data_IF_826828525511
#
_entry.id   IF_826828525511
#
_cell.length_a   1.000
_cell.length_b   1.000
_cell.length_c   1.000
_cell.angle_alpha   90.00
_cell.angle_beta   90.00
_cell.angle_gamma   90.00
#
_symmetry.space_group_name_H-M   'P 1'
#
loop_
_entity.id
_entity.type
_entity.pdbx_description
1 polymer ?
#
# COMPACT_ATOMS: atom_id res chain seq x y z
N UNK A 1 73.05 18.47 28.81
CA UNK A 1 71.97 19.00 28.41
C UNK A 1 71.83 18.79 27.27
N UNK A 2 70.58 18.29 26.50
CA UNK A 2 68.98 19.00 26.99
C UNK A 2 68.68 17.78 27.00
N UNK A 3 67.12 17.78 27.21
CA UNK A 3 66.24 17.69 28.02
C UNK A 3 65.16 16.48 28.09
N UNK A 4 64.85 16.15 29.60
CA UNK A 4 64.28 14.98 29.91
C UNK A 4 62.64 14.67 29.49
N UNK A 5 62.55 13.81 28.66
CA UNK A 5 61.01 13.69 28.46
C UNK A 5 60.30 12.91 29.59
N UNK A 6 59.68 13.64 29.97
CA UNK A 6 58.63 13.13 31.62
C UNK A 6 58.06 12.11 31.61
N UNK A 7 57.82 11.24 32.83
CA UNK A 7 56.82 10.72 33.75
C UNK A 7 55.68 10.61 32.99
N UNK A 8 54.69 10.28 32.31
CA UNK A 8 53.28 10.73 32.52
C UNK A 8 52.89 9.60 33.64
N UNK A 9 51.98 9.94 34.50
CA UNK A 9 51.31 8.73 35.67
C UNK A 9 50.49 7.85 35.03
N UNK A 10 50.25 6.62 35.37
CA UNK A 10 48.76 5.83 35.48
C UNK A 10 48.13 6.25 35.96
N UNK A 11 47.04 6.55 35.14
CA UNK A 11 45.38 6.82 35.55
C UNK A 11 44.98 5.72 35.46
N UNK A 12 43.89 5.05 36.63
CA UNK A 12 43.14 3.80 36.80
C UNK A 12 42.10 3.45 35.85
N UNK A 13 42.39 2.42 35.48
CA UNK A 13 41.19 1.71 34.12
C UNK A 13 39.50 1.93 34.83
N UNK A 14 38.78 2.90 34.28
CA UNK A 14 37.60 2.84 34.63
C UNK A 14 36.81 1.32 34.40
N UNK A 15 36.93 0.89 35.33
CA UNK A 15 35.68 -0.59 35.47
C UNK A 15 34.76 -0.45 34.33
N UNK A 16 34.38 -1.89 33.68
CA UNK A 16 33.18 -2.05 32.71
C UNK A 16 32.25 -1.83 33.79
N UNK A 17 31.31 -1.07 33.41
CA UNK A 17 29.90 -1.07 33.74
C UNK A 17 29.02 -1.62 32.67
N UNK A 18 28.32 -2.78 32.66
CA UNK A 18 27.72 -3.55 31.66
C UNK A 18 26.06 -3.02 32.17
N UNK A 19 25.51 -2.76 31.38
CA UNK A 19 24.25 -2.19 31.20
C UNK A 19 23.64 -3.63 31.00
N UNK A 20 23.40 -4.44 32.47
CA UNK A 20 22.27 -5.38 32.11
C UNK A 20 21.07 -4.04 31.98
N UNK A 21 20.66 -4.20 30.55
CA UNK A 21 19.28 -3.45 30.00
C UNK A 21 18.35 -4.33 29.64
N UNK A 22 16.96 -4.53 29.32
CA UNK A 22 16.22 -5.35 29.52
C UNK A 22 16.25 -5.33 27.55
N UNK A 23 16.35 -6.94 27.26
CA UNK A 23 15.90 -7.03 25.73
C UNK A 23 14.35 -6.68 25.37
N UNK A 24 14.02 -4.92 25.58
CA UNK A 24 12.82 -4.96 24.60
C UNK A 24 12.76 -5.13 23.45
N UNK A 25 11.70 -6.98 23.53
CA UNK A 25 11.28 -7.56 21.77
C UNK A 25 10.42 -6.36 22.25
N UNK A 26 10.21 -5.67 20.59
CA UNK A 26 8.91 -4.96 20.13
C UNK A 26 7.64 -6.61 20.63
N UNK A 27 7.19 -6.58 21.34
CA UNK A 27 5.66 -7.22 21.41
C UNK A 27 4.67 -7.03 20.35
N UNK A 28 4.81 -7.73 19.29
CA UNK A 28 3.82 -7.75 18.10
C UNK A 28 2.44 -7.72 18.64
N UNK A 29 1.50 -6.33 18.61
CA UNK A 29 0.74 -6.54 18.75
C UNK A 29 -0.07 -5.74 17.20
N UNK A 30 -1.08 -6.55 17.05
CA UNK A 30 -1.92 -6.73 15.74
C UNK A 30 -2.80 -5.52 15.93
N UNK A 31 -2.60 -4.84 15.76
CA UNK A 31 -4.52 -3.69 14.71
C UNK A 31 -4.80 -4.46 13.84
N UNK A 32 -5.30 -5.59 13.79
CA UNK A 32 -6.36 -5.44 12.55
C UNK A 32 -7.37 -6.65 13.90
N UNK A 33 -8.66 -6.18 13.69
CA UNK A 33 -9.94 -7.07 14.48
C UNK A 33 -9.51 -8.56 13.97
N UNK A 34 -8.99 -9.34 15.17
CA UNK A 34 -8.78 -10.85 14.61
C UNK A 34 -9.86 -11.43 13.82
N UNK A 35 -9.61 -12.05 12.91
CA UNK A 35 -11.02 -13.00 12.54
C UNK A 35 -11.11 -13.92 13.82
N UNK A 36 -12.34 -14.56 13.57
CA UNK A 36 -12.54 -15.96 14.67
C UNK A 36 -11.52 -17.11 13.73
N UNK A 37 -11.18 -18.06 14.90
CA UNK A 37 -10.03 -18.59 15.24
C UNK A 37 -9.80 -19.68 13.60
N UNK A 38 -8.41 -19.06 12.70
CA UNK A 38 -7.57 -20.68 12.82
C UNK A 38 -6.35 -19.55 13.23
N UNK A 39 -5.42 -20.97 13.44
CA UNK A 39 -3.82 -21.14 13.96
C UNK A 39 -3.28 -20.56 13.06
N UNK A 40 -2.21 -19.64 13.53
CA UNK A 40 -1.42 -19.54 12.56
C UNK A 40 0.35 -20.78 12.43
N UNK A 41 -0.24 -20.78 11.14
CA UNK A 41 1.15 -21.35 9.95
C UNK A 41 1.90 -20.13 9.84
N UNK A 42 3.34 -20.71 9.93
CA UNK A 42 4.43 -19.47 9.97
C UNK A 42 4.60 -18.54 9.09
N UNK A 43 5.08 -17.25 9.20
CA UNK A 43 5.03 -16.20 8.18
C UNK A 43 6.31 -15.68 7.09
N UNK A 44 5.65 -15.11 6.04
CA UNK A 44 6.53 -14.66 4.58
C UNK A 44 6.70 -13.16 5.49
N UNK A 45 8.27 -12.99 6.03
CA UNK A 45 8.52 -11.74 7.00
C UNK A 45 8.30 -10.66 6.42
N UNK A 46 8.85 -10.17 5.09
CA UNK A 46 9.38 -9.05 4.78
C UNK A 46 8.47 -8.01 3.87
N UNK A 47 7.22 -8.37 3.50
CA UNK A 47 6.57 -7.29 2.67
C UNK A 47 5.64 -6.49 3.82
N UNK A 48 5.75 -5.45 4.41
CA UNK A 48 4.67 -4.21 4.86
C UNK A 48 3.43 -3.86 3.84
N UNK A 49 1.99 -5.01 3.99
CA UNK A 49 0.98 -4.46 3.23
C UNK A 49 0.54 -3.62 4.50
N UNK A 50 0.39 -2.32 4.54
CA UNK A 50 -0.47 -1.61 5.47
C UNK A 50 -1.59 -1.07 4.63
N UNK A 51 -2.88 -1.32 5.25
CA UNK A 51 -4.00 -1.02 4.92
C UNK A 51 -4.59 0.24 5.93
N UNK A 52 -4.85 1.16 5.44
CA UNK A 52 -5.38 2.36 6.24
C UNK A 52 -6.34 2.69 6.02
N UNK A 53 -7.96 3.57 6.51
CA UNK A 53 -8.97 3.25 5.83
C UNK A 53 -9.58 3.60 5.06
N UNK A 54 -9.21 4.12 3.91
CA UNK A 54 -9.05 4.50 2.60
C UNK A 54 -7.74 4.40 1.47
N UNK A 55 -6.84 3.80 1.88
CA UNK A 55 -5.43 3.85 1.72
C UNK A 55 -4.87 2.38 1.96
N UNK A 56 -4.16 1.58 0.64
CA UNK A 56 -3.46 0.51 0.04
C UNK A 56 -2.09 1.01 0.34
N UNK A 57 -0.72 0.84 1.14
CA UNK A 57 0.47 0.81 0.99
C UNK A 57 1.04 -0.57 1.25
N UNK A 58 2.19 -0.54 0.15
CA UNK A 58 2.97 -1.85 0.00
C UNK A 58 4.41 -1.17 -0.42
N UNK A 59 5.70 -2.15 -0.21
CA UNK A 59 6.77 -1.49 -0.56
C UNK A 59 7.34 -3.05 -0.75
N UNK A 60 8.66 -2.95 -1.86
CA UNK A 60 9.19 -4.58 -2.06
C UNK A 60 9.67 -4.09 -3.87
N UNK A 61 10.42 -5.20 -3.90
CA UNK A 61 10.49 -4.95 -5.31
C UNK A 61 9.36 -5.12 -6.57
N UNK A 62 10.16 -4.03 -7.30
CA UNK A 62 9.13 -3.73 -8.89
C UNK A 62 8.80 -5.45 -9.59
N UNK A 63 7.68 -4.82 -10.49
CA UNK A 63 7.54 -6.02 -11.49
C UNK A 63 6.59 -5.04 -12.76
N UNK A 64 6.65 -5.94 -14.00
CA UNK A 64 5.94 -5.40 -14.93
C UNK A 64 4.22 -5.54 -14.32
N UNK A 65 4.07 -4.59 -14.60
CA UNK A 65 2.26 -4.78 -15.04
C UNK A 65 1.85 -4.62 -16.67
N UNK A 66 0.73 -5.73 -16.77
CA UNK A 66 -0.11 -5.78 -17.84
C UNK A 66 -1.21 -4.33 -17.73
N UNK A 67 -1.59 -3.96 -18.79
CA UNK A 67 -2.36 -2.38 -18.99
C UNK A 67 -3.49 -3.34 -18.14
N UNK A 68 -3.70 -2.02 -17.27
CA UNK A 68 -5.16 -2.40 -16.30
C UNK A 68 -5.57 -0.94 -16.10
N UNK A 69 -6.61 -0.72 -15.09
CA UNK A 69 -7.37 0.20 -14.42
C UNK A 69 -8.12 -0.04 -13.50
N UNK A 70 -8.11 0.78 -12.59
CA UNK A 70 -8.93 0.93 -10.89
C UNK A 70 -9.43 1.91 -10.61
N UNK A 71 -10.52 1.93 -9.68
CA UNK A 71 -11.09 3.34 -9.52
C UNK A 71 -9.94 3.69 -8.53
N UNK A 72 -8.88 3.17 -7.84
CA UNK A 72 -8.15 3.46 -6.63
C UNK A 72 -6.70 4.39 -7.37
N UNK A 73 -7.03 6.23 -7.01
CA UNK A 73 -5.61 6.49 -7.28
C UNK A 73 -4.54 5.53 -7.03
N UNK A 74 -3.31 5.88 -7.95
CA UNK A 74 -2.22 5.09 -7.10
C UNK A 74 -1.10 6.46 -7.66
N UNK A 75 0.10 6.70 -6.55
CA UNK A 75 1.29 7.05 -6.38
C UNK A 75 2.74 5.27 -6.09
N UNK A 76 3.33 5.72 -7.25
CA UNK A 76 4.05 4.85 -7.38
C UNK A 76 5.46 5.56 -7.38
N UNK A 77 6.68 5.21 -6.48
CA UNK A 77 8.15 5.76 -6.06
C UNK A 77 8.99 4.87 -6.19
N UNK A 78 9.75 4.78 -7.02
CA UNK A 78 11.50 4.47 -7.19
C UNK A 78 12.15 4.77 -5.91
N UNK A 79 12.44 3.36 -4.69
CA UNK A 79 13.38 4.10 -4.42
C UNK A 79 14.57 4.49 -4.64
N UNK A 80 15.06 4.24 -5.72
CA UNK A 80 16.54 4.39 -6.38
C UNK A 80 15.92 4.16 -7.81
N UNK A 81 16.59 4.61 -9.22
CA UNK A 81 16.45 4.97 -10.11
C UNK A 81 14.94 5.14 -11.36
N UNK A 82 14.48 4.75 -12.02
CA UNK A 82 13.85 4.99 -12.67
C UNK A 82 12.62 3.60 -12.69
N UNK A 83 11.26 3.82 -13.61
CA UNK A 83 10.00 3.05 -13.71
C UNK A 83 9.91 3.19 -15.39
N UNK A 84 9.64 2.48 -16.29
CA UNK A 84 8.95 2.92 -16.80
C UNK A 84 7.07 2.87 -17.21
N UNK A 85 6.79 3.83 -17.74
CA UNK A 85 5.23 4.61 -17.46
C UNK A 85 4.10 4.15 -19.12
N UNK A 86 3.16 3.71 -18.80
CA UNK A 86 2.57 3.84 -20.22
C UNK A 86 1.21 3.92 -19.91
N UNK A 87 0.66 4.52 -20.10
CA UNK A 87 -0.68 5.34 -19.72
C UNK A 87 -1.74 5.88 -20.84
N UNK A 88 -3.01 5.48 -20.95
CA UNK A 88 -4.32 6.61 -22.06
C UNK A 88 -3.27 7.57 -22.55
N UNK A 89 -2.87 8.12 -23.61
CA UNK A 89 -2.99 9.63 -24.09
C UNK A 89 -1.59 9.49 -24.62
N UNK A 90 -0.79 9.13 -23.98
CA UNK A 90 0.90 8.68 -24.30
C UNK A 90 1.04 7.91 -25.81
N UNK A 91 1.92 8.22 -26.23
CA UNK A 91 2.21 7.37 -27.80
C UNK A 91 3.32 6.63 -27.46
N UNK A 92 4.19 6.93 -26.81
CA UNK A 92 4.96 5.80 -25.68
C UNK A 92 5.34 6.31 -24.61
N UNK A 93 6.04 4.58 -24.08
CA UNK A 93 6.08 4.33 -22.55
C UNK A 93 7.59 5.77 -22.25
N UNK A 94 7.43 6.25 -21.02
CA UNK A 94 8.15 7.51 -20.52
C UNK A 94 8.99 6.47 -19.85
N UNK A 95 10.18 6.97 -19.21
CA UNK A 95 10.89 6.90 -17.66
C UNK A 95 11.03 7.85 -17.17
N UNK A 96 10.19 7.60 -15.77
CA UNK A 96 10.07 8.49 -14.63
C UNK A 96 10.73 7.76 -13.20
N UNK A 97 10.84 8.67 -12.63
CA UNK A 97 11.47 8.10 -11.06
C UNK A 97 10.00 8.11 -10.20
N UNK A 98 8.96 8.50 -10.34
CA UNK A 98 7.90 8.45 -9.89
C UNK A 98 7.00 8.05 -10.74
N UNK A 99 5.40 8.15 -10.38
CA UNK A 99 4.26 8.52 -11.01
C UNK A 99 3.21 8.31 -10.09
N UNK A 100 2.18 9.39 -10.30
CA UNK A 100 0.94 9.50 -9.69
C UNK A 100 0.09 9.01 -10.38
N UNK A 101 -1.09 7.87 -10.80
CA UNK A 101 -2.33 7.70 -11.32
C UNK A 101 -3.59 8.18 -11.05
N UNK A 102 -4.08 8.87 -11.85
CA UNK A 102 -6.07 9.08 -11.71
C UNK A 102 -6.20 7.72 -11.15
N UNK A 103 -7.69 8.17 -10.71
CA UNK A 103 -9.12 7.66 -10.71
C UNK A 103 -9.00 6.68 -12.16
N UNK A 104 -9.32 5.28 -12.87
CA UNK A 104 -10.02 4.19 -13.75
C UNK A 104 -8.97 5.36 -14.75
N UNK A 105 -7.53 5.56 -14.71
CA UNK A 105 -6.41 5.22 -16.31
C UNK A 105 -6.23 4.62 -16.79
N UNK A 106 -6.46 3.87 -17.74
CA UNK A 106 -5.86 2.67 -18.04
C UNK A 106 -4.04 2.88 -18.33
N UNK A 107 -3.42 2.23 -17.73
CA UNK A 107 -1.73 2.10 -17.48
C UNK A 107 -1.29 0.51 -17.10
N UNK A 108 0.29 1.00 -17.56
CA UNK A 108 0.90 -0.52 -17.21
C UNK A 108 2.11 0.46 -16.99
N UNK A 109 3.03 -0.69 -15.96
CA UNK A 109 4.10 0.25 -15.41
C UNK A 109 5.06 -1.28 -15.62
N UNK A 110 6.11 -1.35 -15.39
CA UNK A 110 7.70 -1.79 -15.51
C UNK A 110 8.57 -1.39 -14.52
N UNK A 111 8.95 -1.88 -13.85
CA UNK A 111 9.41 -1.10 -12.22
C UNK A 111 10.39 -2.41 -11.97
N UNK A 112 10.80 -3.86 -12.52
CA UNK A 112 11.58 -4.84 -12.46
C UNK A 112 12.52 -4.86 -11.72
N UNK A 113 13.52 -3.30 -12.23
CA UNK A 113 14.92 -3.14 -11.81
C UNK A 113 14.87 -2.14 -10.73
N UNK A 114 14.00 -2.04 -10.17
CA UNK A 114 13.80 -1.28 -8.99
C UNK A 114 13.18 -1.57 -7.73
N UNK A 115 13.33 -1.59 -6.91
CA UNK A 115 12.50 -1.43 -5.40
C UNK A 115 11.33 0.02 -5.31
N UNK A 116 10.29 -0.17 -5.50
CA UNK A 116 8.91 0.69 -5.25
C UNK A 116 8.27 0.80 -3.95
N UNK A 117 7.60 1.85 -3.65
CA UNK A 117 6.65 2.06 -3.03
C UNK A 117 5.09 2.45 -3.72
N UNK A 118 4.55 1.53 -3.60
CA UNK A 118 3.15 1.54 -3.90
C UNK A 118 1.91 2.32 -2.78
N UNK A 119 1.48 2.85 -3.45
CA UNK A 119 0.22 3.48 -2.18
C UNK A 119 -0.92 3.76 -3.09
N UNK A 120 -1.87 2.84 -3.04
CA UNK A 120 -3.51 3.06 -3.68
C UNK A 120 -4.32 4.19 -2.82
N UNK A 121 -4.87 5.10 -3.09
CA UNK A 121 -5.68 5.90 -2.21
C UNK A 121 -7.32 6.18 -3.18
N UNK A 122 -8.31 5.51 -2.25
CA UNK A 122 -9.60 5.90 -2.70
C UNK A 122 -9.77 7.70 -3.12
N UNK A 123 -10.15 8.14 -4.64
CA UNK A 123 -10.27 9.79 -4.92
C UNK A 123 -11.13 10.14 -3.73
N UNK A 124 -12.53 9.29 -3.50
CA UNK A 124 -13.65 10.33 -2.45
C UNK A 124 -12.65 10.25 -0.83
N UNK A 125 -12.00 9.90 -0.76
CA UNK A 125 -11.30 10.24 0.72
C UNK A 125 -10.54 12.04 0.22
N UNK A 126 -10.46 12.36 1.11
CA UNK A 126 -10.01 13.95 1.63
C UNK A 126 -8.42 13.99 1.02
N UNK A 127 -7.62 12.91 1.05
CA UNK A 127 -6.20 12.75 1.02
C UNK A 127 -6.73 12.11 -0.53
N UNK A 128 -7.66 11.23 -1.25
CA UNK A 128 -7.70 11.56 -2.84
C UNK A 128 -7.89 13.11 -3.29
N UNK A 129 -8.84 13.81 -2.47
CA UNK A 129 -9.00 15.19 -3.39
C UNK A 129 -7.70 15.76 -3.58
N UNK A 130 -6.92 15.75 -2.12
CA UNK A 130 -5.80 16.46 -2.22
C UNK A 130 -4.64 16.02 -3.33
N UNK A 131 -4.66 14.67 -3.69
CA UNK A 131 -4.10 13.99 -4.57
C UNK A 131 -4.36 14.43 -5.86
N UNK A 132 -5.60 14.28 -6.08
CA UNK A 132 -6.39 14.86 -7.74
C UNK A 132 -6.13 15.86 -8.11
N UNK A 133 -6.05 17.00 -6.73
CA UNK A 133 -5.61 18.16 -7.21
C UNK A 133 -4.29 18.28 -7.61
N UNK A 134 -3.34 17.55 -7.32
CA UNK A 134 -1.89 17.60 -7.20
C UNK A 134 -1.49 17.09 -8.95
N UNK A 135 -2.39 16.32 -9.58
CA UNK A 135 -2.18 15.66 -10.93
C UNK A 135 -2.37 16.91 -11.56
N UNK A 136 -1.34 16.74 -13.11
CA UNK A 136 -1.22 17.56 -13.97
C UNK A 136 -1.83 16.43 -15.52
N UNK A 137 -3.25 16.65 -15.52
CA UNK A 137 -3.82 15.78 -16.46
C UNK A 137 -4.00 13.99 -15.54
N UNK A 138 -4.33 13.02 -16.93
CA UNK A 138 -4.75 11.99 -15.88
C UNK A 138 -3.47 11.30 -15.37
N UNK A 139 -2.39 11.80 -14.99
CA UNK A 139 -1.19 11.14 -14.58
C UNK A 139 -0.25 12.23 -14.34
N UNK A 140 0.90 11.93 -13.19
CA UNK A 140 1.85 12.84 -13.34
C UNK A 140 2.83 11.94 -13.07
N UNK A 141 4.05 12.33 -13.58
CA UNK A 141 5.36 11.74 -13.64
C UNK A 141 6.42 12.55 -13.01
N UNK A 142 6.97 11.77 -11.82
CA UNK A 142 8.05 12.72 -11.01
C UNK A 142 9.58 12.23 -11.49
N UNK A 143 10.07 13.41 -11.67
CA UNK A 143 11.91 13.76 -12.07
C UNK A 143 12.56 13.27 -10.66
N UNK A 144 13.46 12.96 -10.49
CA UNK A 144 14.55 12.08 -9.09
C UNK A 144 14.37 12.93 -8.03
N UNK A 145 14.61 14.44 -8.38
CA UNK A 145 14.29 15.65 -7.34
C UNK A 145 13.44 15.41 -6.65
N UNK A 146 12.12 15.34 -7.60
CA UNK A 146 10.70 15.52 -6.81
C UNK A 146 10.47 14.27 -6.18
N UNK A 147 10.81 12.87 -6.39
CA UNK A 147 10.67 11.82 -5.94
C UNK A 147 11.45 11.71 -4.74
N UNK A 148 12.97 12.30 -4.73
CA UNK A 148 13.40 11.91 -3.52
C UNK A 148 13.09 12.86 -2.16
N UNK A 149 12.32 14.09 -3.20
CA UNK A 149 11.06 15.00 -1.87
C UNK A 149 10.29 14.11 -1.33
N UNK A 150 9.54 13.61 -2.34
CA UNK A 150 8.37 12.51 -1.62
C UNK A 150 8.83 11.27 -0.60
N UNK A 151 10.02 11.04 -0.91
CA UNK A 151 10.59 9.75 -0.56
C UNK A 151 11.21 10.70 1.50
N UNK A 152 11.56 11.93 1.46
CA UNK A 152 11.98 12.41 2.69
C UNK A 152 11.71 11.77 3.97
N UNK A 153 10.37 11.80 4.04
CA UNK A 153 9.52 10.57 4.93
C UNK A 153 9.24 9.43 5.49
N UNK A 154 10.15 8.61 4.36
CA UNK A 154 9.19 7.43 4.22
C UNK A 154 10.10 6.34 5.36
N UNK A 155 9.84 5.83 6.14
CA UNK A 155 10.55 4.69 6.88
C UNK A 155 11.93 4.45 6.52
N UNK A 156 12.89 4.38 6.57
CA UNK A 156 14.21 4.09 5.80
C UNK A 156 14.58 2.79 6.46
N UNK A 157 13.85 2.14 7.17
CA UNK A 157 14.00 0.49 8.08
C UNK A 157 13.11 0.38 9.03
N UNK A 158 12.72 -1.18 8.99
CA UNK A 158 11.69 -1.36 9.94
C UNK A 158 10.02 -1.65 8.89
N UNK A 159 9.39 -2.11 10.16
CA UNK A 159 8.26 -2.44 9.52
C UNK A 159 7.22 -1.27 9.01
N UNK A 160 6.73 -0.97 7.79
CA UNK A 160 5.57 -0.10 7.69
C UNK A 160 4.60 0.06 8.67
N UNK A 161 4.27 1.03 9.80
CA UNK A 161 3.32 1.09 10.95
C UNK A 161 2.27 1.70 9.95
N UNK A 162 1.17 1.67 10.69
CA UNK A 162 -0.04 3.07 10.12
C UNK A 162 0.12 4.09 10.36
N UNK A 163 1.06 4.48 11.75
CA UNK A 163 1.11 5.63 12.18
C UNK A 163 1.98 6.62 11.29
N UNK A 164 3.68 5.15 10.82
CA UNK A 164 4.57 6.39 9.86
C UNK A 164 4.09 6.34 8.61
N UNK A 165 3.19 4.84 8.51
CA UNK A 165 2.21 5.67 6.55
C UNK A 165 1.53 7.33 6.86
N UNK A 166 0.88 6.84 7.72
CA UNK A 166 0.24 8.09 8.09
C UNK A 166 0.90 9.50 7.88
N UNK A 167 1.89 9.80 8.55
CA UNK A 167 3.00 10.75 8.95
C UNK A 167 3.71 11.03 7.43
N UNK A 168 4.15 10.06 6.56
CA UNK A 168 4.48 10.18 5.52
C UNK A 168 3.39 10.77 4.36
N UNK A 169 1.99 9.95 4.44
CA UNK A 169 1.50 10.75 3.67
C UNK A 169 1.01 11.85 3.72
N UNK A 170 1.10 12.54 4.62
CA UNK A 170 0.48 14.29 5.67
C UNK A 170 1.75 14.72 4.75
N UNK A 171 3.50 14.70 5.07
CA UNK A 171 4.38 15.56 3.86
C UNK A 171 4.53 15.12 2.79
N UNK A 172 3.91 13.83 2.25
CA UNK A 172 3.70 14.12 0.63
C UNK A 172 2.37 14.67 0.34
N UNK A 173 1.81 14.81 0.93
CA UNK A 173 0.48 15.61 0.33
C UNK A 173 1.07 17.18 0.16
N UNK A 174 1.64 17.58 1.75
CA UNK A 174 2.18 18.59 1.63
C UNK A 174 3.13 18.94 0.42
N UNK A 175 4.24 18.13 0.42
CA UNK A 175 5.03 18.39 -0.80
C UNK A 175 4.19 18.41 -2.50
N UNK A 176 3.54 17.57 -2.52
CA UNK A 176 2.58 17.50 -3.84
C UNK A 176 1.97 19.11 -3.94
N UNK A 177 1.20 19.79 -3.08
CA UNK A 177 0.65 21.27 -3.05
C UNK A 177 -0.12 21.46 -3.71
N UNK A 178 -1.06 19.87 -4.02
CA UNK A 178 -2.93 19.91 -4.31
C UNK A 178 -3.46 20.58 -3.34
N UNK A 179 -4.10 21.80 -3.80
CA UNK A 179 -5.18 22.08 -3.05
C UNK A 179 -6.55 22.07 -3.65
N UNK A 180 -7.26 20.79 -3.69
CA UNK A 180 -8.63 20.96 -4.05
C UNK A 180 -9.52 22.12 -3.98
N UNK A 181 -9.59 22.33 -5.58
CA UNK A 181 -10.61 23.52 -5.90
C UNK A 181 -12.19 23.02 -5.16
N UNK A 182 -12.29 22.64 -4.22
CA UNK A 182 -13.82 22.48 -3.52
C UNK A 182 -13.76 21.38 -2.23
N UNK A 183 -13.77 21.29 -1.61
CA UNK A 183 -14.51 20.14 -0.65
C UNK A 183 -15.45 19.11 -1.76
N UNK A 184 -14.98 17.86 -1.72
CA UNK A 184 -15.71 16.77 -2.37
C UNK A 184 -17.26 16.64 -1.07
N UNK A 185 -18.72 16.81 -1.56
CA UNK A 185 -19.48 16.60 -0.75
C UNK A 185 -20.42 15.39 -1.37
N UNK A 186 -19.86 14.29 -0.25
CA UNK A 186 -20.39 13.48 -0.27
C UNK A 186 -21.51 12.98 0.19
N UNK A 187 -22.96 12.63 -0.60
CA UNK A 187 -23.76 12.73 0.09
C UNK A 187 -24.07 11.92 1.14
N UNK A 188 -24.79 12.26 2.56
CA UNK A 188 -24.55 11.98 3.48
C UNK A 188 -25.14 10.26 3.67
N UNK A 189 -26.14 9.87 2.83
CA UNK A 189 -26.35 8.47 2.99
C UNK A 189 -25.28 7.89 1.74
N UNK A 190 -24.98 8.21 1.15
CA UNK A 190 -23.68 7.40 0.71
C UNK A 190 -22.19 7.28 1.63
N UNK A 191 -22.03 8.70 2.72
CA UNK A 191 -21.33 8.51 3.71
C UNK A 191 -21.23 7.27 4.36
N UNK A 192 -22.52 7.35 5.22
CA UNK A 192 -22.92 6.13 5.59
C UNK A 192 -22.67 5.02 5.79
N UNK A 193 -23.04 4.64 3.81
CA UNK A 193 -22.91 2.99 3.68
C UNK A 193 -21.27 3.30 3.28
N UNK A 194 -20.69 3.89 3.15
CA UNK A 194 -19.47 3.87 2.83
C UNK A 194 -18.74 3.57 4.46
N UNK A 195 -18.70 4.23 5.03
CA UNK A 195 -18.86 3.88 6.92
C UNK A 195 -18.85 2.51 7.43
N UNK A 196 -19.94 2.00 6.78
CA UNK A 196 -20.85 0.60 7.01
C UNK A 196 -19.66 -0.47 6.23
N UNK A 197 -19.89 -0.50 5.01
CA UNK A 197 -18.84 -1.23 3.83
C UNK A 197 -17.23 -1.22 4.06
N UNK A 198 -16.47 0.01 4.77
CA UNK A 198 -15.31 -0.07 5.58
C UNK A 198 -15.31 -0.39 6.95
N UNK A 199 -16.64 -0.67 7.19
CA UNK A 199 -16.19 -1.31 8.76
C UNK A 199 -15.08 -2.04 8.87
N UNK A 200 -14.31 -2.66 10.18
CA UNK A 200 -13.80 -4.32 10.63
C UNK A 200 -14.23 -4.84 9.66
N UNK A 201 -15.25 -5.61 10.29
CA UNK A 201 -15.83 -6.67 9.66
C UNK A 201 -16.95 -5.98 8.04
N UNK A 202 -16.60 -7.01 7.71
CA UNK A 202 -17.43 -6.53 5.96
C UNK A 202 -18.60 -7.53 6.36
N UNK A 203 -19.71 -6.67 5.78
CA UNK A 203 -21.14 -6.73 5.35
C UNK A 203 -21.35 -8.41 5.21
N UNK A 204 -21.77 -8.83 6.05
CA UNK A 204 -22.04 -10.07 5.27
C UNK A 204 -23.35 -10.25 4.11
N UNK A 205 -24.27 -9.48 3.68
CA UNK A 205 -24.65 -8.91 2.46
C UNK A 205 -24.60 -7.99 1.83
N UNK A 206 -24.23 -8.30 0.74
CA UNK A 206 -23.72 -7.12 -0.44
C UNK A 206 -24.48 -7.10 -1.39
N UNK A 207 -25.76 -7.59 -1.02
CA UNK A 207 -26.90 -7.17 -1.90
C UNK A 207 -27.32 -5.90 -2.29
N UNK A 208 -27.60 -5.40 -3.23
CA UNK A 208 -28.23 -3.96 -3.84
C UNK A 208 -29.40 -3.62 -2.85
N UNK A 209 -30.23 -4.66 -2.42
CA UNK A 209 -31.48 -4.52 -1.24
C UNK A 209 -30.74 -4.06 -0.01
N UNK A 210 -29.86 -5.05 0.76
CA UNK A 210 -29.49 -4.63 1.89
C UNK A 210 -28.47 -3.42 2.02
N UNK A 211 -27.84 -3.03 1.03
CA UNK A 211 -26.93 -1.81 1.00
C UNK A 211 -27.93 -0.54 0.99
N UNK A 212 -29.25 -0.65 -0.42
CA UNK A 212 -30.08 0.58 0.01
C UNK A 212 -30.27 0.05 1.58
N UNK A 213 -30.99 -0.49 2.37
CA UNK A 213 -31.77 -0.31 3.22
C UNK A 213 -30.77 0.17 4.12
N UNK A 214 -29.54 0.08 4.46
CA UNK A 214 -28.21 0.80 4.79
C UNK A 214 -28.13 1.89 4.72
N UNK A 215 -28.09 2.65 3.68
CA UNK A 215 -28.19 3.71 3.07
C UNK A 215 -29.59 4.63 2.94
N UNK A 216 -30.93 3.71 3.74
CA UNK A 216 -32.17 4.25 3.54
C UNK A 216 -32.56 4.87 1.88
N UNK A 217 -32.29 4.33 1.04
CA UNK A 217 -32.46 4.88 -0.06
C UNK A 217 -33.39 3.56 -0.82
N UNK A 218 -33.85 3.95 -1.83
CA UNK A 218 -34.32 2.75 -3.13
C UNK A 218 -33.39 1.97 -3.97
N UNK A 219 -33.11 0.82 -4.01
CA UNK A 219 -31.97 -0.07 -5.25
C UNK A 219 -31.65 1.13 -6.37
N UNK A 220 -32.46 2.04 -6.90
CA UNK A 220 -32.37 2.52 -7.79
C UNK A 220 -31.88 4.05 -7.62
N UNK A 221 -32.05 4.54 -6.97
CA UNK A 221 -31.54 5.75 -5.87
C UNK A 221 -30.58 5.50 -5.39
N UNK A 222 -29.94 4.31 -4.80
CA UNK A 222 -28.67 4.09 -4.06
C UNK A 222 -27.46 4.35 -5.48
N UNK A 223 -28.15 3.28 -6.41
CA UNK A 223 -26.72 2.88 -7.68
C UNK A 223 -26.53 4.72 -8.53
N UNK A 224 -27.25 5.85 -8.60
CA UNK A 224 -27.56 6.79 -8.95
C UNK A 224 -26.50 7.59 -8.00
N UNK A 225 -27.04 7.46 -6.97
CA UNK A 225 -26.51 8.90 -5.86
C UNK A 225 -25.31 7.92 -5.78
N UNK A 226 -25.08 7.03 -5.70
CA UNK A 226 -23.57 6.63 -5.23
C UNK A 226 -22.21 6.62 -6.34
N UNK A 227 -22.79 6.60 -7.65
CA UNK A 227 -22.34 6.74 -8.49
C UNK A 227 -21.77 8.40 -8.61
N UNK A 228 -22.82 9.18 -8.19
CA UNK A 228 -23.00 10.85 -8.27
C UNK A 228 -21.72 11.22 -7.34
N UNK A 229 -21.76 10.33 -6.44
CA UNK A 229 -21.14 10.98 -4.73
C UNK A 229 -19.60 10.40 -5.54
N UNK A 230 -18.82 9.06 -5.55
CA UNK A 230 -18.02 8.24 -5.31
C UNK A 230 -16.91 8.29 -6.93
N UNK A 231 -18.08 8.51 -8.11
CA UNK A 231 -17.31 8.38 -9.40
C UNK A 231 -17.78 7.20 -9.69
N UNK A 232 -18.27 6.39 -9.15
CA UNK A 232 -17.56 4.93 -10.26
C UNK A 232 -18.66 4.07 -9.73
N UNK A 233 -19.72 3.05 -10.40
CA UNK A 233 -20.74 2.46 -9.98
C UNK A 233 -20.89 1.62 -8.48
N UNK A 234 -21.75 1.49 -7.74
CA UNK A 234 -21.35 0.35 -6.81
C UNK A 234 -20.63 -1.17 -6.71
N UNK A 235 -20.64 -1.70 -8.04
CA UNK A 235 -20.32 -3.12 -8.26
C UNK A 235 -19.20 -3.02 -8.17
N UNK A 236 -18.44 -2.39 -9.18
CA UNK A 236 -17.03 -2.02 -9.31
C UNK A 236 -16.70 -1.50 -7.93
N UNK A 237 -17.01 -0.77 -7.31
CA UNK A 237 -16.59 -0.52 -5.92
C UNK A 237 -16.58 -1.66 -4.92
N UNK A 238 -17.39 -1.82 -4.65
CA UNK A 238 -17.70 -3.86 -3.80
C UNK A 238 -16.14 -4.47 -4.22
N UNK A 239 -16.30 -4.44 -5.96
CA UNK A 239 -15.35 -5.38 -6.14
C UNK A 239 -13.46 -5.31 -5.49
N UNK A 240 -13.51 -3.57 -5.61
CA UNK A 240 -11.78 -2.91 -5.46
C UNK A 240 -12.20 -3.06 -3.55
N UNK A 241 -12.86 -3.06 -2.98
CA UNK A 241 -13.26 -3.93 -1.31
C UNK A 241 -13.20 -5.20 -1.20
N UNK A 242 -13.52 -5.96 -2.32
CA UNK A 242 -13.10 -7.45 -2.05
C UNK A 242 -11.71 -7.40 -2.46
N UNK A 243 -10.91 -6.92 -3.42
CA UNK A 243 -9.56 -7.47 -3.36
C UNK A 243 -8.83 -6.78 -2.59
N UNK A 244 -9.11 -5.51 -1.91
CA UNK A 244 -8.30 -4.89 -0.87
C UNK A 244 -8.20 -5.85 0.50
N UNK A 245 -9.34 -7.07 0.68
CA UNK A 245 -9.30 -7.91 1.91
C UNK A 245 -8.81 -8.88 1.16
N UNK A 246 -8.97 -9.33 0.25
CA UNK A 246 -8.11 -10.24 -0.56
C UNK A 246 -6.47 -10.57 -0.70
N UNK A 247 -5.85 -9.13 -1.03
CA UNK A 247 -4.50 -8.50 -0.43
C UNK A 247 -4.04 -8.85 0.68
N UNK A 248 -5.07 -7.87 1.67
CA UNK A 248 -4.85 -8.19 3.33
C UNK A 248 -4.79 -9.48 3.52
N UNK A 249 -5.03 -10.61 3.07
CA UNK A 249 -5.49 -12.07 3.70
C UNK A 249 -3.98 -12.59 2.97
N UNK A 250 -3.52 -12.27 1.97
CA UNK A 250 -2.85 -12.78 1.13
C UNK A 250 -1.50 -12.74 1.65
N UNK A 251 -1.45 -11.19 2.24
CA UNK A 251 -0.23 -10.62 2.80
C UNK A 251 -0.16 -11.17 4.39
N UNK A 252 -1.10 -11.54 5.11
CA UNK A 252 -1.40 -12.52 6.29
C UNK A 252 -0.51 -13.79 6.05
N UNK A 253 -0.36 -14.68 4.94
CA UNK A 253 -0.31 -15.60 4.95
C UNK A 253 -1.17 -16.74 3.77
N UNK A 254 -2.22 -16.37 4.23
CA UNK A 254 -3.53 -17.37 3.49
C UNK A 254 -3.03 -17.43 2.49
N UNK A 255 -3.79 -19.06 1.74
CA UNK A 255 -3.65 -19.69 0.72
C UNK A 255 -4.69 -18.69 -0.55
N UNK A 256 -4.40 -18.50 -1.88
CA UNK A 256 -5.77 -18.07 -2.67
C UNK A 256 -6.72 -18.31 -2.21
N UNK A 257 -7.27 -19.84 -2.07
CA UNK A 257 -7.81 -20.03 -1.69
C UNK A 257 -8.96 -19.37 -0.74
N UNK A 258 -8.05 -19.61 0.53
CA UNK A 258 -8.61 -19.05 1.39
C UNK A 258 -9.11 -17.36 1.50
N UNK A 259 -8.04 -16.95 1.17
CA UNK A 259 -8.11 -15.25 1.05
C UNK A 259 -9.10 -15.31 -0.39
N UNK A 260 -9.39 -15.84 -1.00
CA UNK A 260 -10.57 -16.10 -1.83
C UNK A 260 -12.13 -16.04 -1.07
N UNK A 261 -12.15 -16.75 -0.57
CA UNK A 261 -12.98 -17.12 0.56
C UNK A 261 -13.06 -16.14 1.49
N UNK A 262 -12.50 -15.86 2.36
CA UNK A 262 -12.80 -14.14 3.08
C UNK A 262 -13.10 -13.19 2.46
N UNK A 263 -12.65 -12.91 1.55
CA UNK A 263 -12.95 -11.57 0.23
C UNK A 263 -14.51 -12.04 -0.28
N UNK A 264 -14.66 -12.84 -0.33
CA UNK A 264 -15.84 -12.64 -0.88
C UNK A 264 -16.18 -13.57 -2.44
N UNK A 265 -14.89 -14.26 -2.76
CA UNK A 265 -14.78 -14.81 -4.26
C UNK A 265 -15.01 -16.06 -4.24
N UNK A 266 -15.72 -16.73 -5.31
CA UNK A 266 -16.36 -17.72 -5.45
C UNK A 266 -15.55 -19.03 -5.46
N UNK A 267 -13.99 -18.19 -6.10
CA UNK A 267 -12.93 -19.44 -5.52
C UNK A 267 -11.46 -18.81 -6.58
N UNK A 268 -10.60 -19.52 -5.83
CA UNK A 268 -9.43 -18.46 -6.17
C UNK A 268 -8.66 -17.78 -7.67
N UNK A 269 -9.96 -19.09 -8.66
CA UNK A 269 -9.26 -18.58 -10.41
C UNK A 269 -10.00 -17.39 -10.55
N UNK A 270 -11.14 -16.63 -9.79
CA UNK A 270 -12.12 -15.65 -9.88
C UNK A 270 -10.62 -14.79 -9.00
N UNK A 271 -10.65 -14.44 -8.23
CA UNK A 271 -9.69 -13.48 -7.51
C UNK A 271 -8.86 -13.97 -8.26
N UNK A 272 -8.16 -14.46 -8.97
CA UNK A 272 -6.84 -14.16 -9.94
C UNK A 272 -7.01 -13.66 -11.01
N UNK A 273 -8.14 -13.70 -11.97
CA UNK A 273 -8.55 -12.85 -13.35
C UNK A 273 -8.94 -11.72 -12.44
N UNK A 274 -9.73 -11.25 -11.68
CA UNK A 274 -10.02 -10.02 -10.60
C UNK A 274 -8.91 -9.36 -10.66
N UNK A 275 -8.01 -9.55 -9.61
CA UNK A 275 -6.78 -9.15 -9.61
C UNK A 275 -5.87 -8.88 -10.51
N UNK A 276 -5.53 -9.81 -11.96
CA UNK A 276 -4.84 -9.22 -12.75
C UNK A 276 -5.72 -8.26 -13.79
N UNK A 277 -6.37 -7.75 -13.97
CA UNK A 277 -7.49 -6.92 -14.36
C UNK A 277 -7.30 -5.84 -14.14
N UNK A 278 -7.78 -5.95 -12.62
CA UNK A 278 -7.50 -4.63 -12.00
C UNK A 278 -6.16 -3.98 -11.23
N UNK A 279 -5.24 -4.64 -11.26
CA UNK A 279 -3.48 -4.80 -10.65
C UNK A 279 -2.91 -4.72 -12.17
N UNK A 280 -3.35 -5.21 -13.28
CA UNK A 280 -2.46 -5.82 -13.92
C UNK A 280 -1.21 -7.17 -13.86
N UNK A 281 -1.42 -7.59 -12.75
CA UNK A 281 -0.31 -8.28 -12.04
C UNK A 281 -0.91 -9.99 -11.45
N UNK A 282 0.04 -10.59 -10.99
CA UNK A 282 -1.11 -11.60 -10.37
C UNK A 282 -1.08 -11.74 -8.91
N UNK A 283 -1.89 -12.12 -7.99
CA UNK A 283 -1.88 -12.59 -6.78
C UNK A 283 -0.60 -13.30 -6.18
N UNK A 284 -0.26 -14.31 -6.89
CA UNK A 284 1.19 -15.00 -7.00
C UNK A 284 1.93 -13.95 -7.09
N UNK A 285 2.40 -12.83 -7.67
CA UNK A 285 3.61 -11.97 -8.19
C UNK A 285 3.32 -11.18 -6.47
N UNK A 286 2.54 -10.71 -6.07
CA UNK A 286 2.04 -10.49 -4.41
C UNK A 286 3.36 -11.56 -3.79
N UNK A 287 2.97 -12.48 -3.51
CA UNK A 287 3.80 -13.30 -2.71
C UNK A 287 5.10 -13.52 -2.90
N UNK A 288 5.77 -13.84 -4.10
CA UNK A 288 7.04 -13.50 -4.39
C UNK A 288 7.95 -12.63 -4.57
N UNK A 289 7.20 -10.81 -3.98
CA UNK A 289 7.71 -10.02 -3.36
C UNK A 289 8.35 -10.09 -2.55
N UNK A 290 8.04 -11.26 -1.46
CA UNK A 290 8.59 -11.20 -0.57
C UNK A 290 10.62 -11.76 -0.45
N UNK A 291 11.47 -11.67 0.16
CA UNK A 291 12.85 -11.76 0.21
C UNK A 291 13.03 -12.97 -0.12
N UNK A 292 13.89 -13.04 -1.37
CA UNK A 292 14.89 -13.96 -2.02
C UNK A 292 15.86 -14.65 -0.84
N UNK A 293 15.87 -15.40 -0.27
CA UNK A 293 16.56 -15.94 1.06
C UNK A 293 17.65 -16.74 -0.08
N UNK A 294 18.69 -15.70 -0.08
CA UNK A 294 19.59 -16.30 -0.65
C UNK A 294 20.30 -17.28 0.03
N UNK A 295 19.89 -19.06 -0.52
CA UNK A 295 20.65 -19.69 -0.28
C UNK A 295 21.88 -19.80 0.21
N UNK A 296 22.68 -19.33 1.50
CA UNK A 296 24.05 -19.22 1.36
C UNK A 296 24.64 -20.57 0.89
N UNK A 297 25.27 -20.30 -0.01
CA UNK A 297 25.99 -21.12 -0.55
C UNK A 297 26.94 -22.19 0.09
N UNK A 298 26.90 -23.52 0.30
CA UNK A 298 27.00 -24.56 1.18
C UNK A 298 29.16 -24.08 1.20
N UNK A 299 29.17 -23.61 2.30
CA UNK A 299 30.63 -23.93 2.54
C UNK A 299 30.80 -24.98 2.50
N UNK A 300 31.65 -25.33 1.55
CA UNK A 300 32.37 -26.66 1.20
C UNK A 300 33.43 -26.59 1.89
N UNK A 301 33.76 -27.19 2.93
CA UNK A 301 34.37 -27.81 3.78
C UNK A 301 35.25 -28.96 2.99
N UNK A 302 36.16 -29.22 2.16
CA UNK A 302 36.89 -30.44 1.98
C UNK A 302 38.55 -30.24 2.26
N UNK A 303 38.65 -30.82 3.34
CA UNK A 303 40.56 -31.13 3.17
C UNK A 303 41.51 -31.11 2.71
#
# INVERSE_FOLDING_TARGET
>A
MPPRAAKTAHAPSPSAIKPTGLLLQPLFQMLLARPPELAPQAPWPDMPLVVWPTALAMWGPGDATTKHAHHAMHLVLCRQGTLSVRAQGMKTAEQAAGVLVGPDILHALDARDSEVIILFVEPESDDGARLQAALDGPIRLFETTQRDALLGGLPTAGALTHEAVGGWMESTLATLSGTPEAPRHLHPRVRKLLCHLRAEAAPEDTSLEALAQVAGLSPGRLMHTFTESVGVPLRPYLLWLRLQRAAGAIAAGHTLSEAAHAAGFSDAAHLTRTFRRMFGTTPSSLQRRGPRVQAQGRNGATR
#
